data_IF_577637400575
#
_entry.id   IF_577637400575
#
_cell.length_a   1.000
_cell.length_b   1.000
_cell.length_c   1.000
_cell.angle_alpha   90.00
_cell.angle_beta   90.00
_cell.angle_gamma   90.00
#
_symmetry.space_group_name_H-M   'P 1'
#
loop_
_entity.id
_entity.type
_entity.pdbx_description
1 polymer ?
#
# COMPACT_ATOMS: atom_id res chain seq x y z
N UNK A 1 25.45 26.61 18.76
CA UNK A 1 24.59 27.18 20.10
C UNK A 1 23.62 27.46 19.28
N UNK A 2 21.99 27.38 19.45
CA UNK A 2 21.23 27.45 20.44
C UNK A 2 20.44 26.13 20.51
N UNK A 3 19.94 24.85 21.23
CA UNK A 3 18.88 23.86 21.06
C UNK A 3 17.55 24.96 21.45
N UNK A 4 16.93 24.64 20.56
CA UNK A 4 15.12 24.85 20.82
C UNK A 4 14.65 23.19 21.26
N UNK A 5 14.21 22.90 22.27
CA UNK A 5 14.42 21.83 23.35
C UNK A 5 12.69 22.14 22.86
N UNK A 6 12.08 21.30 22.08
CA UNK A 6 10.72 20.86 22.08
C UNK A 6 10.20 20.61 23.05
N UNK A 7 9.12 21.31 23.29
CA UNK A 7 8.42 20.97 24.88
C UNK A 7 7.28 20.05 24.46
N UNK A 8 7.01 19.13 25.79
CA UNK A 8 5.92 18.14 25.64
C UNK A 8 4.82 18.79 24.88
N UNK A 9 4.21 18.15 23.71
CA UNK A 9 2.70 17.84 23.25
C UNK A 9 1.42 18.46 24.06
N UNK A 10 1.53 17.88 24.92
CA UNK A 10 0.31 17.42 26.13
C UNK A 10 0.14 18.80 26.76
N UNK A 11 0.76 19.95 27.19
CA UNK A 11 0.00 20.76 27.46
C UNK A 11 -0.96 21.94 26.82
N UNK A 12 -0.43 22.04 25.20
CA UNK A 12 -1.20 22.81 24.88
C UNK A 12 -2.67 22.64 24.19
N UNK A 13 -3.07 20.70 24.57
CA UNK A 13 -4.54 20.64 24.22
C UNK A 13 -5.38 21.07 25.47
N UNK A 14 -4.59 21.16 27.17
CA UNK A 14 -5.85 21.28 27.90
C UNK A 14 -5.80 22.85 28.22
N UNK A 15 -5.28 23.46 27.77
CA UNK A 15 -5.65 24.93 27.81
C UNK A 15 -6.49 25.63 26.82
N UNK A 16 -6.53 25.20 25.68
CA UNK A 16 -7.80 25.65 25.29
C UNK A 16 -9.19 25.00 25.40
N UNK A 17 -9.51 23.46 26.10
CA UNK A 17 -10.83 22.92 26.34
C UNK A 17 -11.36 23.82 27.56
N UNK A 18 -10.11 24.57 28.41
CA UNK A 18 -11.12 25.18 29.76
C UNK A 18 -11.52 26.65 29.13
N UNK A 19 -11.17 26.95 27.94
CA UNK A 19 -12.09 28.00 27.25
C UNK A 19 -13.22 28.28 26.99
N UNK A 20 -13.94 27.07 26.41
CA UNK A 20 -15.66 26.44 26.06
C UNK A 20 -16.40 25.50 27.39
N UNK A 21 -15.64 25.21 28.20
CA UNK A 21 -16.42 24.93 29.30
C UNK A 21 -17.48 25.87 29.72
N UNK A 22 -16.89 27.24 29.75
CA UNK A 22 -17.99 28.42 30.12
C UNK A 22 -18.76 28.80 29.73
N UNK A 23 -19.20 28.78 28.57
CA UNK A 23 -20.21 29.54 27.37
C UNK A 23 -21.57 28.16 27.23
N UNK A 24 -21.87 27.45 28.52
CA UNK A 24 -23.34 27.43 28.76
C UNK A 24 -24.32 26.81 27.38
N UNK A 25 -23.23 25.78 27.01
CA UNK A 25 -24.45 24.97 25.92
C UNK A 25 -24.84 23.74 26.58
N UNK A 26 -26.64 23.45 26.24
CA UNK A 26 -27.43 22.92 27.17
C UNK A 26 -27.02 21.47 27.04
N UNK A 27 -27.74 20.58 27.40
CA UNK A 27 -27.85 19.11 27.83
C UNK A 27 -28.25 18.40 26.74
N UNK A 28 -28.69 19.15 25.44
CA UNK A 28 -29.64 18.08 24.33
C UNK A 28 -28.60 18.04 23.01
N UNK A 29 -26.94 18.49 23.23
CA UNK A 29 -26.04 17.97 22.33
C UNK A 29 -25.29 17.16 22.69
N UNK A 30 -25.32 16.16 23.35
CA UNK A 30 -24.36 15.16 24.73
C UNK A 30 -24.41 13.91 23.95
N UNK A 31 -25.04 13.57 22.38
CA UNK A 31 -25.63 12.21 22.34
C UNK A 31 -25.06 11.69 21.02
N UNK A 32 -24.00 12.04 20.42
CA UNK A 32 -23.41 11.60 19.11
C UNK A 32 -22.39 11.48 19.37
N UNK A 33 -20.95 12.95 19.67
CA UNK A 33 -20.04 12.51 20.41
C UNK A 33 -19.57 11.43 21.27
N UNK A 34 -20.33 10.65 21.84
CA UNK A 34 -19.90 10.13 22.83
C UNK A 34 -19.87 8.25 22.05
N UNK A 35 -20.03 8.40 21.35
CA UNK A 35 -19.92 7.09 20.30
C UNK A 35 -18.02 7.05 19.78
N UNK A 36 -17.72 8.06 19.44
CA UNK A 36 -16.18 8.56 18.83
C UNK A 36 -14.91 7.58 19.31
N UNK A 37 -15.17 6.94 20.19
CA UNK A 37 -14.30 6.29 21.10
C UNK A 37 -14.30 4.83 21.79
N UNK A 38 -15.10 4.06 21.91
CA UNK A 38 -15.73 3.56 22.46
C UNK A 38 -15.17 1.81 21.47
N UNK A 39 -15.28 1.91 20.18
CA UNK A 39 -14.88 0.86 19.52
C UNK A 39 -13.13 1.13 19.29
N UNK A 40 -12.48 0.47 19.93
CA UNK A 40 -10.82 0.83 19.54
C UNK A 40 -9.99 0.73 18.41
N UNK A 41 -10.93 -0.49 17.47
CA UNK A 41 -10.78 -1.01 16.06
C UNK A 41 -10.92 0.46 15.48
N UNK A 42 -12.05 0.99 15.42
CA UNK A 42 -12.11 2.13 14.60
C UNK A 42 -11.77 3.38 14.89
N UNK A 43 -11.11 3.38 15.83
CA UNK A 43 -10.30 4.49 16.51
C UNK A 43 -9.27 5.40 14.98
N UNK A 44 -8.34 4.52 14.33
CA UNK A 44 -7.30 4.41 13.73
C UNK A 44 -7.49 3.57 11.99
N UNK A 45 -7.29 3.93 11.11
CA UNK A 45 -7.41 3.32 9.55
C UNK A 45 -6.34 2.28 9.43
N UNK A 46 -5.40 2.46 10.24
CA UNK A 46 -4.30 1.07 9.93
C UNK A 46 -5.25 -0.08 10.77
N UNK A 47 -6.07 0.10 11.89
CA UNK A 47 -6.48 -1.07 12.81
C UNK A 47 -7.08 -1.79 12.28
N UNK A 48 -8.42 -1.48 11.52
CA UNK A 48 -9.08 -2.29 11.02
C UNK A 48 -8.85 -2.86 9.35
N UNK A 49 -8.04 -2.12 8.54
CA UNK A 49 -7.33 -2.38 7.21
C UNK A 49 -5.90 -3.19 7.29
N UNK A 50 -5.17 -2.91 8.32
CA UNK A 50 -3.95 -4.13 8.23
C UNK A 50 -4.37 -5.24 9.29
N UNK A 51 -5.60 -5.14 10.17
CA UNK A 51 -5.97 -6.49 10.41
C UNK A 51 -6.43 -7.37 9.68
N UNK A 52 -7.78 -6.80 9.14
CA UNK A 52 -8.50 -7.59 8.51
C UNK A 52 -7.83 -7.98 6.79
N UNK A 53 -6.80 -7.24 6.21
CA UNK A 53 -6.38 -7.40 5.27
C UNK A 53 -5.38 -8.74 5.41
N UNK A 54 -4.24 -8.49 6.13
CA UNK A 54 -3.96 -10.00 6.73
C UNK A 54 -4.55 -10.82 6.84
N UNK A 55 -5.32 -10.98 7.78
CA UNK A 55 -6.72 -12.31 7.59
C UNK A 55 -7.20 -12.76 6.42
N UNK A 56 -7.67 -11.79 5.30
CA UNK A 56 -7.98 -12.42 4.22
C UNK A 56 -6.91 -12.84 3.28
N UNK A 57 -5.56 -12.68 3.50
CA UNK A 57 -4.44 -13.28 2.79
C UNK A 57 -4.06 -13.86 3.46
N UNK A 58 -3.63 -14.74 4.45
CA UNK A 58 -3.46 -15.45 5.53
C UNK A 58 -4.51 -16.83 5.52
N UNK A 59 -6.28 -16.18 4.91
CA UNK A 59 -6.97 -17.23 4.38
C UNK A 59 -7.23 -17.45 2.83
N UNK A 60 -7.20 -16.39 2.48
CA UNK A 60 -7.43 -16.64 0.97
C UNK A 60 -6.61 -17.66 -0.11
N UNK A 61 -4.96 -17.89 0.57
CA UNK A 61 -3.91 -18.36 -0.18
C UNK A 61 -4.18 -20.16 0.28
N UNK A 62 -4.37 -20.45 1.64
CA UNK A 62 -4.70 -21.87 1.63
C UNK A 62 -6.24 -22.21 1.00
N UNK A 63 -6.94 -21.23 1.00
CA UNK A 63 -8.31 -21.69 0.89
C UNK A 63 -8.41 -22.14 -0.62
N UNK A 64 -7.52 -20.94 -1.55
CA UNK A 64 -7.32 -21.08 -2.74
C UNK A 64 -6.26 -22.28 -2.87
N UNK A 65 -5.66 -23.00 -2.63
CA UNK A 65 -4.75 -24.44 -2.44
C UNK A 65 -6.15 -25.15 -2.69
N UNK A 66 -6.71 -25.18 -1.48
CA UNK A 66 -7.72 -26.41 -1.22
C UNK A 66 -9.00 -26.08 -2.35
N UNK A 67 -8.87 -25.30 -3.06
CA UNK A 67 -9.69 -25.52 -3.96
C UNK A 67 -9.28 -26.22 -5.35
N UNK A 68 -7.80 -25.50 -5.28
CA UNK A 68 -7.08 -26.13 -6.98
C UNK A 68 -6.63 -27.88 -6.58
N UNK A 69 -6.32 -27.97 -5.49
CA UNK A 69 -6.29 -29.77 -5.15
C UNK A 69 -7.22 -30.43 -5.06
N UNK A 70 -8.14 -30.08 -4.26
CA UNK A 70 -9.39 -31.41 -3.98
C UNK A 70 -10.54 -31.20 -4.91
N UNK A 71 -10.67 -30.53 -6.13
CA UNK A 71 -11.16 -29.98 -6.99
C UNK A 71 -12.96 -29.82 -6.55
N UNK A 72 -13.36 -29.76 -4.85
CA UNK A 72 -14.28 -28.89 -4.51
C UNK A 72 -14.54 -28.15 -5.68
N UNK A 73 -16.16 -28.45 -5.90
CA UNK A 73 -16.78 -27.29 -6.74
C UNK A 73 -16.99 -25.66 -6.44
N UNK A 74 -16.66 -24.88 -7.01
CA UNK A 74 -16.63 -23.38 -6.52
C UNK A 74 -17.42 -22.60 -7.56
N UNK A 75 -18.53 -21.49 -6.73
CA UNK A 75 -19.27 -21.13 -7.00
C UNK A 75 -19.02 -19.38 -6.72
N UNK A 76 -18.05 -18.54 -6.83
CA UNK A 76 -17.87 -17.54 -6.58
C UNK A 76 -17.67 -16.68 -8.20
N UNK A 77 -17.79 -15.55 -7.82
CA UNK A 77 -18.21 -14.86 -9.15
C UNK A 77 -16.65 -14.32 -10.29
N UNK A 78 -15.65 -15.05 -10.36
CA UNK A 78 -14.96 -15.79 -10.99
C UNK A 78 -14.03 -16.67 -10.90
N UNK A 79 -13.16 -17.81 -11.46
CA UNK A 79 -12.76 -18.80 -11.24
C UNK A 79 -11.67 -18.53 -10.16
N UNK A 80 -11.20 -19.76 -9.63
CA UNK A 80 -10.04 -19.78 -8.61
C UNK A 80 -9.10 -19.11 -8.51
N UNK A 81 -8.47 -19.12 -9.47
CA UNK A 81 -6.77 -18.99 -10.18
C UNK A 81 -7.17 -17.13 -9.90
N UNK A 82 -8.66 -16.74 -10.72
CA UNK A 82 -8.96 -15.15 -11.21
C UNK A 82 -9.09 -14.39 -9.82
N UNK A 83 -9.79 -15.49 -8.87
CA UNK A 83 -10.25 -15.10 -7.26
C UNK A 83 -9.00 -14.81 -6.53
N UNK A 84 -8.07 -15.91 -6.46
CA UNK A 84 -6.64 -15.71 -5.62
C UNK A 84 -5.99 -14.72 -6.62
N UNK A 85 -5.83 -14.26 -7.39
CA UNK A 85 -4.84 -12.79 -8.18
C UNK A 85 -5.75 -11.78 -7.68
N UNK A 86 -7.21 -11.35 -7.89
CA UNK A 86 -7.78 -10.38 -7.21
C UNK A 86 -7.82 -10.02 -5.91
N UNK A 87 -7.77 -11.27 -4.95
CA UNK A 87 -7.58 -11.17 -3.28
C UNK A 87 -6.24 -10.37 -2.76
N UNK A 88 -5.29 -11.20 -3.49
CA UNK A 88 -3.66 -10.61 -3.37
C UNK A 88 -3.80 -8.92 -3.81
N UNK A 89 -4.46 -8.67 -5.06
CA UNK A 89 -4.17 -7.43 -5.37
C UNK A 89 -5.07 -6.20 -4.80
N UNK A 90 -5.98 -6.72 -5.38
CA UNK A 90 -7.55 -5.91 -5.07
C UNK A 90 -8.09 -5.67 -3.77
N UNK A 91 -8.01 -6.63 -3.29
CA UNK A 91 -8.62 -6.96 -1.53
C UNK A 91 -7.59 -6.83 -0.82
N UNK A 92 -6.62 -7.74 -0.50
CA UNK A 92 -5.62 -7.30 0.34
C UNK A 92 -4.30 -6.21 0.33
N UNK A 93 -3.89 -5.64 -0.96
CA UNK A 93 -3.28 -4.58 -1.39
C UNK A 93 -4.15 -3.36 -1.08
N UNK A 94 -5.15 -2.96 -1.37
CA UNK A 94 -6.19 -2.37 -1.66
C UNK A 94 -6.42 -1.87 0.00
N UNK A 95 -7.14 -2.74 0.82
CA UNK A 95 -6.71 -2.82 2.07
C UNK A 95 -5.69 -2.17 3.27
N UNK A 96 -4.86 -2.86 2.66
CA UNK A 96 -3.34 -2.14 3.33
C UNK A 96 -3.09 -0.79 2.39
N UNK A 97 -3.23 -0.53 1.15
CA UNK A 97 -2.97 0.66 0.90
C UNK A 97 -4.41 1.57 1.35
N UNK A 98 -5.52 1.49 1.66
CA UNK A 98 -6.20 2.60 2.58
C UNK A 98 -5.83 2.41 4.16
N UNK A 99 -5.20 1.29 4.75
CA UNK A 99 -5.19 1.79 6.13
C UNK A 99 -3.45 2.70 6.23
N UNK A 100 -2.55 2.37 5.55
CA UNK A 100 -1.82 3.44 4.98
C UNK A 100 -2.02 5.23 5.10
N UNK A 101 -2.67 5.46 3.70
CA UNK A 101 -2.72 6.56 3.18
C UNK A 101 -3.83 7.23 4.20
N UNK A 102 -4.77 6.78 4.65
CA UNK A 102 -5.75 7.47 5.76
C UNK A 102 -5.11 7.77 6.75
N UNK A 103 -3.71 6.54 7.52
CA UNK A 103 -2.99 7.09 8.58
C UNK A 103 -1.90 8.37 8.41
N UNK A 104 -1.76 8.44 6.88
CA UNK A 104 -0.75 9.43 6.30
C UNK A 104 -1.23 10.58 6.05
N UNK A 105 -2.28 10.54 5.39
CA UNK A 105 -2.79 11.81 4.82
C UNK A 105 -3.08 12.65 5.60
N UNK A 106 -3.13 12.89 6.85
CA UNK A 106 -3.74 13.90 8.26
C UNK A 106 -2.11 14.33 7.97
N UNK A 107 -1.07 13.39 8.27
CA UNK A 107 0.20 13.97 8.56
C UNK A 107 0.58 15.00 7.47
N UNK A 108 0.47 14.60 5.93
CA UNK A 108 0.55 15.95 5.43
C UNK A 108 -0.14 16.62 4.75
N UNK A 109 -1.56 16.75 4.90
CA UNK A 109 -1.84 17.91 4.60
C UNK A 109 -2.67 18.53 5.90
N UNK A 110 -2.67 18.67 7.46
CA UNK A 110 -2.91 18.64 9.09
C UNK A 110 -3.80 18.58 8.85
N UNK A 111 -4.92 18.18 8.03
CA UNK A 111 -6.61 17.66 8.70
C UNK A 111 -6.67 16.34 9.46
N UNK A 112 -7.71 16.51 9.96
CA UNK A 112 -8.32 15.37 10.69
C UNK A 112 -8.55 14.14 10.19
N UNK A 113 -7.69 12.78 10.99
CA UNK A 113 -7.87 11.86 10.40
C UNK A 113 -9.20 10.91 10.27
N UNK A 114 -9.68 10.20 9.62
CA UNK A 114 -10.74 9.12 9.13
C UNK A 114 -10.63 8.54 10.12
N UNK A 115 -12.27 8.65 10.91
CA UNK A 115 -12.45 8.08 12.12
C UNK A 115 -13.81 7.57 12.56
N UNK A 116 -14.12 6.84 13.18
CA UNK A 116 -15.67 6.19 13.60
C UNK A 116 -16.40 5.56 12.87
N UNK A 117 -17.57 6.24 12.58
CA UNK A 117 -18.92 5.88 11.52
C UNK A 117 -18.21 6.38 10.16
N UNK A 118 -17.47 7.31 9.83
CA UNK A 118 -16.95 7.56 8.22
C UNK A 118 -15.79 5.89 7.91
N UNK A 119 -15.21 5.73 9.29
CA UNK A 119 -13.96 4.54 8.90
C UNK A 119 -14.86 3.00 8.55
N UNK A 120 -15.81 3.32 9.66
CA UNK A 120 -16.55 2.18 9.88
C UNK A 120 -17.45 1.55 7.86
N UNK A 121 -18.08 2.40 7.74
CA UNK A 121 -18.53 2.43 6.19
C UNK A 121 -17.79 2.39 5.21
N UNK A 122 -16.17 2.82 5.29
CA UNK A 122 -15.33 2.56 4.32
C UNK A 122 -14.70 1.01 4.44
N UNK A 123 -14.90 0.75 5.82
CA UNK A 123 -14.62 -0.97 6.16
C UNK A 123 -15.54 -1.70 5.77
N UNK A 124 -16.81 -1.33 5.73
CA UNK A 124 -18.02 -2.33 5.44
C UNK A 124 -18.15 -2.63 3.56
N UNK A 125 -17.75 -1.22 3.12
CA UNK A 125 -17.53 -1.42 1.77
C UNK A 125 -16.58 -2.13 1.05
N UNK A 126 -15.04 -1.97 1.63
CA UNK A 126 -14.21 -3.63 1.39
C UNK A 126 -15.18 -4.16 1.70
N UNK A 127 -15.14 -4.95 2.50
CA UNK A 127 -15.46 -6.04 3.06
C UNK A 127 -16.67 -6.62 2.05
N UNK A 128 -17.88 -6.22 1.70
CA UNK A 128 -18.56 -6.23 1.19
C UNK A 128 -18.47 -6.96 -0.21
N UNK A 129 -16.98 -6.16 -0.60
CA UNK A 129 -16.56 -6.20 -2.18
C UNK A 129 -16.08 -7.87 -1.96
N UNK A 130 -15.09 -8.52 -0.70
CA UNK A 130 -14.50 -9.83 -0.55
C UNK A 130 -15.98 -10.31 -0.57
N UNK A 131 -16.99 -10.18 0.02
CA UNK A 131 -17.71 -11.05 0.48
C UNK A 131 -18.68 -11.64 -0.84
N UNK A 132 -18.46 -10.58 -1.73
CA UNK A 132 -19.56 -10.37 -3.14
C UNK A 132 -18.80 -11.95 -4.19
N UNK A 133 -17.49 -11.12 -3.78
CA UNK A 133 -16.16 -12.23 -4.95
C UNK A 133 -16.07 -13.51 -4.86
N UNK A 134 -16.96 -13.91 -3.53
CA UNK A 134 -16.35 -15.49 -2.98
C UNK A 134 -18.35 -15.89 -2.95
N UNK A 135 -19.29 -14.79 -3.05
CA UNK A 135 -20.91 -15.40 -3.32
C UNK A 135 -21.03 -15.96 -4.62
N UNK A 136 -22.16 -16.46 -4.44
CA UNK A 136 -22.54 -17.22 -6.03
C UNK A 136 -23.95 -15.50 -6.29
N UNK A 137 -23.41 -15.37 -6.84
CA UNK A 137 -23.76 -13.67 -7.70
C UNK A 137 -23.44 -13.44 -8.73
N UNK A 138 -24.35 -12.96 -9.93
CA UNK A 138 -23.59 -12.34 -11.10
C UNK A 138 -22.45 -11.67 -10.84
N UNK A 139 -21.28 -12.07 -12.00
CA UNK A 139 -19.79 -10.71 -12.43
C UNK A 139 -20.30 -9.62 -12.28
N UNK A 140 -20.97 -9.09 -12.88
CA UNK A 140 -21.30 -7.75 -12.83
C UNK A 140 -21.91 -7.35 -11.46
N UNK A 141 -22.22 -8.06 -10.82
CA UNK A 141 -22.58 -7.03 -9.52
C UNK A 141 -21.44 -7.39 -8.14
N UNK A 142 -21.00 -7.96 -8.34
CA UNK A 142 -19.29 -8.71 -7.68
C UNK A 142 -18.69 -7.08 -8.00
N UNK A 143 -18.52 -7.24 -9.58
CA UNK A 143 -17.52 -6.21 -10.28
C UNK A 143 -17.57 -4.85 -9.13
N UNK A 144 -19.01 -4.44 -9.75
CA UNK A 144 -20.08 -2.97 -8.99
C UNK A 144 -19.71 -2.96 -7.58
N UNK A 145 -19.89 -3.64 -6.84
CA UNK A 145 -19.50 -3.68 -5.17
C UNK A 145 -18.26 -3.46 -4.87
N UNK A 146 -17.05 -4.62 -5.27
CA UNK A 146 -15.80 -4.31 -4.75
C UNK A 146 -15.25 -3.10 -5.88
N UNK A 147 -15.66 -2.86 -6.93
CA UNK A 147 -14.81 -1.64 -7.31
C UNK A 147 -14.89 0.06 -6.86
N UNK A 148 -16.45 0.08 -6.03
CA UNK A 148 -16.47 0.71 -4.91
C UNK A 148 -15.44 1.04 -4.00
N UNK A 149 -14.84 0.50 -3.62
CA UNK A 149 -14.09 0.38 -2.29
C UNK A 149 -12.73 1.36 -2.94
N UNK A 150 -12.45 1.06 -4.08
CA UNK A 150 -11.27 1.56 -4.87
C UNK A 150 -11.28 2.90 -5.78
N UNK A 151 -12.29 3.31 -5.89
CA UNK A 151 -12.70 4.17 -6.50
C UNK A 151 -13.29 5.52 -5.40
N UNK A 152 -13.78 4.96 -3.94
CA UNK A 152 -14.21 6.14 -2.72
C UNK A 152 -12.67 6.28 -2.01
N UNK A 153 -11.67 5.49 -1.62
CA UNK A 153 -10.46 5.71 -1.63
C UNK A 153 -9.95 6.98 -2.33
N UNK A 154 -9.46 6.33 -3.52
CA UNK A 154 -8.97 7.12 -4.83
C UNK A 154 -9.84 9.04 -4.34
N UNK A 155 -10.96 8.86 -4.30
CA UNK A 155 -11.54 10.34 -4.58
C UNK A 155 -11.56 10.82 -2.98
N UNK A 156 -11.60 10.16 -2.36
CA UNK A 156 -11.14 11.08 -0.68
C UNK A 156 -9.85 11.38 -0.78
N UNK A 157 -8.73 10.53 -1.03
CA UNK A 157 -7.20 10.76 -1.17
C UNK A 157 -7.05 12.26 -1.72
N UNK A 158 -7.81 12.19 -3.09
CA UNK A 158 -7.61 13.31 -3.93
C UNK A 158 -8.18 14.63 -3.34
N UNK A 159 -9.53 14.17 -3.01
CA UNK A 159 -10.20 15.46 -1.99
C UNK A 159 -9.05 16.02 -0.71
N UNK A 160 -8.91 15.01 -0.03
CA UNK A 160 -7.48 15.70 1.08
C UNK A 160 -6.16 16.42 0.94
N UNK A 161 -5.75 15.82 -0.44
CA UNK A 161 -4.45 16.08 -0.97
C UNK A 161 -4.76 17.35 -1.56
N UNK A 162 -5.63 17.34 -2.95
CA UNK A 162 -6.04 19.05 -3.36
C UNK A 162 -6.30 20.28 -2.13
N UNK A 163 -7.62 19.92 -1.15
CA UNK A 163 -7.58 20.82 -0.36
C UNK A 163 -6.79 21.01 0.48
N UNK A 164 -5.88 20.20 0.81
CA UNK A 164 -4.48 20.38 1.90
C UNK A 164 -3.43 21.24 1.40
N UNK A 165 -3.48 21.08 -0.27
CA UNK A 165 -2.74 21.77 -1.36
C UNK A 165 -0.83 21.05 -1.36
N UNK A 166 -1.53 19.61 -1.02
CA UNK A 166 -0.15 18.81 -0.89
C UNK A 166 0.12 18.31 -2.08
N UNK A 167 0.59 19.01 -2.98
CA UNK A 167 1.30 18.47 -4.25
C UNK A 167 1.99 17.77 -4.59
N UNK A 168 2.97 17.39 -3.53
CA UNK A 168 3.85 16.43 -3.46
C UNK A 168 3.63 15.06 -3.53
N UNK A 169 2.39 14.81 -2.75
CA UNK A 169 1.68 13.39 -2.62
C UNK A 169 0.71 13.16 -3.97
N UNK A 170 0.43 14.31 -4.92
CA UNK A 170 -0.47 13.88 -6.12
C UNK A 170 0.00 12.36 -6.79
N UNK A 171 1.60 12.26 -7.19
CA UNK A 171 1.41 10.83 -7.27
C UNK A 171 0.80 9.93 -6.84
N UNK A 172 0.50 9.83 -5.33
CA UNK A 172 0.55 8.51 -4.79
C UNK A 172 -0.98 8.82 -5.05
N UNK A 173 -2.13 9.26 -5.40
CA UNK A 173 -3.43 9.55 -5.54
C UNK A 173 -3.75 9.13 -7.04
N UNK A 174 -2.59 9.74 -7.90
CA UNK A 174 -2.65 8.96 -9.31
C UNK A 174 -2.64 7.30 -9.00
N UNK A 175 -1.78 6.89 -8.89
CA UNK A 175 -1.26 5.68 -8.52
C UNK A 175 -2.86 4.58 -8.06
N UNK A 176 -3.29 5.48 -7.17
CA UNK A 176 -4.63 4.50 -6.34
C UNK A 176 -5.34 4.60 -7.37
N UNK A 177 -6.08 6.57 -8.10
CA UNK A 177 -7.38 6.02 -9.19
C UNK A 177 -6.53 4.88 -10.19
N UNK A 178 -5.25 4.83 -10.74
CA UNK A 178 -4.68 3.84 -11.13
C UNK A 178 -5.38 2.29 -10.89
N UNK A 179 -4.69 1.69 -9.76
CA UNK A 179 -5.38 0.83 -9.45
C UNK A 179 -7.11 0.40 -9.54
N UNK A 180 -7.67 1.59 -9.53
CA UNK A 180 -8.92 1.33 -9.24
C UNK A 180 -9.18 0.84 -10.39
N UNK A 181 -9.14 1.72 -11.70
CA UNK A 181 -9.05 1.52 -13.12
C UNK A 181 -8.43 -0.07 -13.06
N UNK A 182 -7.10 -0.15 -13.06
CA UNK A 182 -7.08 -1.76 -13.39
C UNK A 182 -7.86 -2.74 -12.41
N UNK A 183 -8.48 -2.75 -10.90
CA UNK A 183 -9.88 -3.58 -10.61
C UNK A 183 -10.66 -3.54 -11.92
N UNK A 184 -10.93 -3.02 -12.48
CA UNK A 184 -12.13 -2.21 -13.75
C UNK A 184 -12.10 -3.59 -14.72
N UNK A 185 -10.73 -2.97 -15.24
CA UNK A 185 -9.98 -3.46 -16.41
C UNK A 185 -10.13 -5.56 -16.36
N UNK A 186 -9.49 -5.54 -14.75
CA UNK A 186 -9.45 -7.00 -14.45
C UNK A 186 -10.73 -7.79 -14.58
N UNK A 187 -11.37 -7.27 -13.84
CA UNK A 187 -12.66 -8.40 -13.50
C UNK A 187 -13.54 -8.20 -15.30
N UNK A 188 -13.54 -7.65 -16.31
CA UNK A 188 -13.97 -7.25 -17.64
C UNK A 188 -12.93 -8.81 -17.97
N UNK A 189 -13.56 -9.56 -18.60
CA UNK A 189 -12.94 -10.66 -19.59
C UNK A 189 -11.86 -10.29 -20.30
N UNK A 190 -12.21 -9.28 -21.49
CA UNK A 190 -11.48 -8.86 -22.46
C UNK A 190 -10.44 -8.24 -21.98
N UNK A 191 -10.19 -7.31 -20.65
CA UNK A 191 -9.22 -6.53 -20.92
C UNK A 191 -8.85 -7.14 -19.37
N UNK A 192 -8.99 -8.23 -18.98
CA UNK A 192 -8.53 -8.80 -17.32
C UNK A 192 -6.81 -8.83 -17.28
N UNK A 193 -6.17 -9.36 -18.57
CA UNK A 193 -4.68 -9.63 -18.61
C UNK A 193 -3.94 -8.32 -18.41
N UNK A 194 -4.78 -7.06 -19.41
CA UNK A 194 -4.32 -6.28 -18.82
C UNK A 194 -4.45 -5.19 -17.16
N UNK A 195 -5.50 -5.45 -16.90
CA UNK A 195 -6.04 -5.13 -15.26
C UNK A 195 -5.10 -5.64 -14.68
N UNK A 196 -4.41 -7.07 -14.81
CA UNK A 196 -3.64 -7.77 -13.80
C UNK A 196 -2.62 -6.83 -14.07
N UNK A 197 -1.68 -6.56 -15.29
CA UNK A 197 -0.19 -6.01 -15.32
C UNK A 197 -0.52 -4.67 -14.90
N UNK A 198 -1.36 -4.44 -15.13
CA UNK A 198 -1.64 -2.64 -14.33
C UNK A 198 -1.90 -2.69 -13.10
N UNK A 199 -1.97 -3.35 -12.40
CA UNK A 199 -2.34 -3.68 -11.05
C UNK A 199 -0.94 -3.80 -10.77
N UNK A 200 -0.30 -4.89 -11.19
CA UNK A 200 1.54 -5.08 -10.52
C UNK A 200 2.30 -4.14 -10.81
N UNK A 201 1.99 -3.26 -11.86
CA UNK A 201 2.85 -1.84 -12.38
C UNK A 201 2.68 -1.13 -11.34
N UNK A 202 1.42 -0.57 -10.59
CA UNK A 202 0.80 -0.02 -9.08
C UNK A 202 1.90 -0.29 -8.22
N UNK A 203 1.82 -1.61 -7.92
CA UNK A 203 2.23 -2.20 -7.07
C UNK A 203 3.58 -1.74 -6.66
N UNK A 204 4.34 -1.87 -8.08
CA UNK A 204 5.61 -1.79 -7.66
C UNK A 204 6.38 -0.40 -7.77
N UNK A 205 5.38 0.65 -8.38
CA UNK A 205 5.48 2.26 -8.10
C UNK A 205 5.40 2.42 -7.27
N UNK A 206 4.21 1.77 -6.19
CA UNK A 206 3.88 2.57 -5.00
C UNK A 206 4.81 1.93 -4.00
N UNK A 207 5.60 0.95 -4.30
CA UNK A 207 6.96 0.62 -3.59
C UNK A 207 8.14 1.41 -4.06
N UNK A 208 8.00 1.53 -5.22
CA UNK A 208 9.48 2.68 -5.70
C UNK A 208 9.45 4.11 -4.94
N UNK A 209 8.14 4.42 -5.19
CA UNK A 209 7.88 5.66 -4.68
C UNK A 209 7.69 6.01 -3.07
N UNK A 210 6.80 5.28 -2.51
CA UNK A 210 6.65 5.09 -0.88
C UNK A 210 7.89 4.49 -0.54
N UNK A 211 8.18 3.54 -0.52
CA UNK A 211 9.04 2.64 -0.05
C UNK A 211 10.34 3.01 -0.03
N UNK A 212 10.63 4.12 -1.12
CA UNK A 212 12.14 4.76 -1.83
C UNK A 212 12.17 6.15 -0.87
N UNK A 213 10.63 6.86 -0.28
CA UNK A 213 10.85 7.64 0.95
C UNK A 213 11.12 7.36 1.54
N UNK A 214 10.28 6.16 2.33
CA UNK A 214 9.99 5.67 3.94
C UNK A 214 11.26 4.94 4.36
N UNK A 215 11.60 3.83 3.56
CA UNK A 215 12.99 3.66 4.03
C UNK A 215 14.52 4.12 3.99
N UNK A 216 15.13 5.04 2.89
CA UNK A 216 16.22 5.44 3.74
C UNK A 216 15.99 6.62 4.84
N UNK A 217 14.89 7.33 4.94
CA UNK A 217 14.64 8.04 6.02
C UNK A 217 14.38 7.31 7.46
N UNK A 218 14.14 5.99 7.29
CA UNK A 218 14.04 5.49 8.67
C UNK A 218 15.41 4.81 9.05
N UNK A 219 16.10 5.00 7.81
CA UNK A 219 17.69 4.60 7.72
C UNK A 219 18.79 5.54 8.44
N UNK A 220 18.39 6.56 7.41
CA UNK A 220 18.45 7.98 8.17
C UNK A 220 18.72 8.15 10.13
N UNK A 221 17.45 8.25 10.49
CA UNK A 221 17.05 8.55 11.41
C UNK A 221 17.61 7.45 12.89
N UNK A 222 17.81 6.52 12.35
CA UNK A 222 18.30 5.03 13.20
C UNK A 222 19.95 4.89 13.12
N UNK A 223 20.32 5.88 12.09
CA UNK A 223 22.01 5.84 12.27
C UNK A 223 22.35 7.26 12.65
N UNK A 224 22.02 8.36 12.09
CA UNK A 224 21.86 9.32 13.05
C UNK A 224 21.71 9.46 14.68
N UNK A 225 20.59 8.47 15.19
CA UNK A 225 20.38 8.66 16.89
C UNK A 225 21.76 7.84 17.16
N UNK A 226 22.38 6.89 16.11
CA UNK A 226 23.67 6.24 16.74
C UNK A 226 25.17 7.06 16.39
N UNK A 227 25.16 8.62 16.36
CA UNK A 227 26.02 9.44 15.90
C UNK A 227 26.53 9.09 15.01
N UNK A 228 26.59 8.05 13.52
CA UNK A 228 27.14 7.55 12.43
C UNK A 228 27.11 8.71 11.65
N UNK A 229 28.17 9.79 10.92
CA UNK A 229 27.97 10.28 9.92
C UNK A 229 27.82 9.89 8.60
N UNK A 230 27.88 8.59 8.30
CA UNK A 230 27.42 7.27 7.29
C UNK A 230 26.04 7.71 6.68
N UNK A 231 25.36 8.92 6.44
CA UNK A 231 23.99 8.80 6.34
C UNK A 231 23.29 8.57 4.77
N UNK A 232 22.43 8.12 4.39
CA UNK A 232 21.53 7.54 3.05
C UNK A 232 21.22 9.05 2.15
N UNK A 233 21.98 8.50 0.97
CA UNK A 233 21.58 9.53 0.06
C UNK A 233 20.19 10.19 0.53
N UNK A 234 19.20 11.82 0.74
CA UNK A 234 18.77 11.97 0.41
C UNK A 234 17.65 11.96 -0.84
N UNK A 235 16.33 11.88 -1.36
CA UNK A 235 15.62 11.26 -2.28
C UNK A 235 16.16 12.97 -3.29
N UNK A 236 17.02 12.41 -4.35
CA UNK A 236 17.18 13.31 -5.03
C UNK A 236 16.97 12.89 -7.09
N UNK A 237 17.92 13.75 -7.70
CA UNK A 237 17.63 13.53 -9.55
C UNK A 237 17.34 11.76 -9.67
N UNK A 238 18.49 11.23 -8.55
CA UNK A 238 18.74 9.67 -9.29
C UNK A 238 17.53 8.50 -9.08
N UNK A 239 16.58 9.24 -7.64
CA UNK A 239 15.43 8.94 -7.38
C UNK A 239 14.37 8.75 -8.42
N UNK A 240 14.36 9.94 -8.83
CA UNK A 240 13.48 10.39 -9.80
C UNK A 240 13.90 9.64 -11.06
N UNK A 241 14.87 9.56 -11.76
CA UNK A 241 15.26 8.42 -12.74
C UNK A 241 14.92 7.00 -12.90
N UNK A 242 15.05 6.57 -11.67
CA UNK A 242 14.36 5.14 -10.99
C UNK A 242 13.33 5.17 -11.44
N UNK A 243 12.41 5.61 -10.49
CA UNK A 243 11.11 5.80 -10.61
C UNK A 243 10.48 6.49 -12.30
N UNK A 244 11.38 7.25 -13.22
CA UNK A 244 10.46 7.25 -14.32
C UNK A 244 11.03 6.39 -15.23
N UNK A 245 12.12 5.54 -15.04
CA UNK A 245 12.56 3.97 -15.56
C UNK A 245 11.15 2.96 -15.17
N UNK A 246 10.90 2.89 -14.10
CA UNK A 246 9.59 1.77 -13.85
C UNK A 246 8.66 2.45 -14.10
N UNK A 247 8.43 3.17 -14.58
CA UNK A 247 7.61 3.76 -15.47
C UNK A 247 7.45 3.21 -16.64
N UNK A 248 7.94 3.68 -17.16
CA UNK A 248 8.31 3.61 -18.68
C UNK A 248 8.59 1.73 -18.71
N UNK A 249 9.27 1.03 -17.84
CA UNK A 249 9.21 -0.31 -18.47
C UNK A 249 8.17 -1.04 -17.98
N UNK A 250 7.40 -0.96 -16.77
CA UNK A 250 5.94 -1.52 -16.23
C UNK A 250 4.93 -0.58 -17.46
N UNK A 251 4.82 0.11 -17.82
CA UNK A 251 3.78 0.43 -18.98
C UNK A 251 4.39 -0.24 -20.78
N UNK A 252 5.67 -0.25 -20.95
CA UNK A 252 5.65 -0.84 -21.48
C UNK A 252 5.35 -2.78 -21.92
N UNK A 253 5.49 -3.62 -20.51
CA UNK A 253 4.89 -4.38 -20.35
C UNK A 253 3.36 -4.58 -20.04
N UNK A 254 2.95 -3.86 -19.72
CA UNK A 254 1.28 -3.75 -19.61
C UNK A 254 0.99 -3.56 -21.03
N UNK A 255 1.54 -2.70 -21.90
CA UNK A 255 1.17 -3.28 -23.38
C UNK A 255 1.37 -4.27 -24.10
N UNK A 256 2.65 -4.72 -24.11
CA UNK A 256 3.11 -5.42 -24.75
C UNK A 256 4.41 -6.81 -23.60
N UNK A 257 3.51 -7.61 -23.37
CA UNK A 257 4.65 -8.31 -22.01
C UNK A 257 5.60 -9.51 -22.78
N UNK A 258 5.07 -9.62 -24.15
CA UNK A 258 6.48 -10.50 -24.89
C UNK A 258 7.50 -9.34 -25.71
N UNK A 259 7.86 -8.33 -25.65
CA UNK A 259 8.56 -7.55 -26.35
C UNK A 259 10.11 -7.73 -26.06
N UNK A 260 10.81 -8.07 -26.63
CA UNK A 260 11.80 -8.28 -26.25
C UNK A 260 12.56 -6.91 -25.68
N UNK A 261 12.52 -6.20 -26.13
CA UNK A 261 12.66 -4.65 -25.24
C UNK A 261 12.17 -5.02 -23.95
N UNK A 262 11.34 -5.47 -24.07
CA UNK A 262 10.66 -5.09 -22.60
C UNK A 262 11.93 -6.03 -21.24
N UNK A 263 12.33 -7.12 -21.45
CA UNK A 263 13.29 -7.92 -21.04
C UNK A 263 14.02 -7.18 -20.68
N UNK A 264 15.01 -6.41 -21.92
CA UNK A 264 16.14 -5.72 -21.80
C UNK A 264 15.99 -4.42 -20.40
N UNK A 265 15.07 -3.88 -20.55
CA UNK A 265 14.23 -2.61 -19.52
C UNK A 265 14.28 -2.78 -18.40
N UNK A 266 13.87 -3.88 -18.23
CA UNK A 266 13.20 -5.11 -16.98
C UNK A 266 15.07 -4.68 -15.77
N UNK A 267 15.96 -5.17 -17.29
CA UNK A 267 17.41 -5.88 -16.45
C UNK A 267 18.25 -4.60 -16.04
N UNK A 268 17.68 -3.31 -16.87
CA UNK A 268 17.97 -2.12 -16.63
C UNK A 268 17.46 -1.17 -15.20
N UNK A 269 16.64 -1.43 -15.21
CA UNK A 269 15.73 -1.27 -14.04
C UNK A 269 15.78 -1.56 -12.90
N UNK A 270 16.14 -2.99 -12.97
CA UNK A 270 16.76 -3.62 -11.87
C UNK A 270 17.88 -3.30 -11.64
N UNK A 271 18.89 -2.45 -12.35
CA UNK A 271 20.07 -2.64 -12.06
C UNK A 271 20.23 -0.88 -11.51
N UNK A 272 19.22 0.04 -11.85
CA UNK A 272 19.26 0.89 -11.05
C UNK A 272 18.77 1.30 -9.90
N UNK A 273 17.60 0.12 -9.51
CA UNK A 273 17.04 0.44 -8.45
C UNK A 273 17.64 -0.45 -7.28
N UNK A 274 18.58 -1.45 -7.62
CA UNK A 274 19.88 -1.96 -7.50
C UNK A 274 20.84 -1.26 -6.32
N UNK A 275 21.14 -0.20 -7.31
CA UNK A 275 21.80 0.73 -7.21
C UNK A 275 21.25 1.72 -6.15
N UNK A 276 20.29 2.50 -6.34
CA UNK A 276 19.75 3.26 -5.58
C UNK A 276 19.33 2.13 -3.81
N UNK A 277 18.98 1.10 -4.11
CA UNK A 277 19.24 0.47 -2.86
C UNK A 277 20.46 0.65 -1.74
N UNK A 278 21.56 0.24 -2.46
CA UNK A 278 22.84 0.39 -2.26
C UNK A 278 23.13 2.24 -1.29
N UNK A 279 22.56 2.98 -1.97
CA UNK A 279 22.72 4.11 -1.75
C UNK A 279 22.04 4.23 -0.27
N UNK A 280 21.37 3.70 0.15
CA UNK A 280 20.34 3.52 1.45
C UNK A 280 20.92 2.94 2.50
N UNK A 281 22.29 2.20 2.52
CA UNK A 281 23.00 1.66 3.17
C UNK A 281 22.40 0.23 4.38
N UNK A 282 21.52 -0.62 3.93
CA UNK A 282 20.90 -0.98 4.54
C UNK A 282 21.64 -2.48 5.55
N UNK A 283 22.79 -2.24 4.76
CA UNK A 283 23.69 -3.35 5.31
C UNK A 283 23.98 -2.85 7.30
N UNK A 284 23.81 -1.53 7.40
CA UNK A 284 24.20 -0.96 8.55
C UNK A 284 23.37 -1.20 9.20
N UNK A 285 22.27 -1.57 8.72
CA UNK A 285 20.83 -0.99 9.91
C UNK A 285 20.04 -3.06 10.52
N UNK A 286 21.02 -4.45 10.45
CA UNK A 286 20.67 -5.67 10.56
C UNK A 286 20.38 -5.59 12.04
N UNK A 287 20.64 -4.58 13.05
CA UNK A 287 20.24 -4.71 14.26
C UNK A 287 18.98 -3.82 14.92
N UNK A 288 18.54 -3.74 13.52
CA UNK A 288 17.18 -3.29 13.67
C UNK A 288 16.46 -4.23 12.70
N UNK A 289 15.31 -5.13 13.12
CA UNK A 289 14.81 -5.98 12.03
C UNK A 289 13.45 -5.18 11.33
N UNK A 290 12.54 -3.92 11.86
CA UNK A 290 11.81 -3.54 11.41
C UNK A 290 12.58 -2.19 10.20
N UNK A 291 13.81 -1.96 10.50
CA UNK A 291 14.20 -1.15 9.17
C UNK A 291 15.13 -2.48 8.28
N UNK A 292 15.22 -2.96 8.91
CA UNK A 292 16.04 -4.53 7.85
C UNK A 292 14.82 -5.15 7.06
N UNK A 293 14.15 -4.94 7.31
CA UNK A 293 12.16 -5.77 6.65
C UNK A 293 11.78 -4.59 5.72
N UNK A 294 12.23 -3.28 5.79
CA UNK A 294 11.85 -2.60 4.87
C UNK A 294 12.88 -2.46 3.41
N UNK A 295 14.27 -2.73 3.59
CA UNK A 295 15.27 -3.01 2.56
C UNK A 295 15.35 -4.55 2.07
N UNK A 296 14.56 -5.70 2.69
CA UNK A 296 14.29 -6.82 2.43
C UNK A 296 13.00 -6.79 1.28
N UNK A 297 12.34 -5.63 1.86
CA UNK A 297 10.91 -5.58 0.55
C UNK A 297 11.27 -4.85 -0.62
N UNK A 298 12.57 -3.87 -0.36
CA UNK A 298 12.88 -3.40 -1.24
C UNK A 298 13.78 -4.29 -2.29
N UNK A 299 14.54 -5.13 -1.76
CA UNK A 299 15.42 -5.79 -2.28
C UNK A 299 14.99 -7.18 -3.04
N UNK A 300 13.34 -7.47 -2.87
CA UNK A 300 12.19 -8.20 -3.31
C UNK A 300 11.76 -7.69 -5.16
N UNK A 301 11.86 -6.48 -5.15
CA UNK A 301 11.43 -5.37 -6.10
C UNK A 301 12.60 -5.45 -6.96
N UNK A 302 14.05 -5.24 -6.66
CA UNK A 302 14.83 -5.18 -7.32
C UNK A 302 15.03 -6.78 -7.97
N UNK A 303 14.78 -7.68 -7.31
CA UNK A 303 15.22 -9.25 -7.76
C UNK A 303 13.96 -9.16 -8.36
N UNK A 304 12.61 -9.00 -8.41
CA UNK A 304 11.09 -9.31 -9.26
C UNK A 304 11.82 -8.43 -9.98
N UNK A 305 12.49 -7.45 -10.85
CA UNK A 305 12.47 -6.73 -11.75
C UNK A 305 13.56 -7.45 -12.46
N UNK A 306 14.59 -7.83 -12.09
CA UNK A 306 15.43 -8.84 -12.78
C UNK A 306 15.04 -10.04 -12.96
N UNK A 307 13.78 -10.60 -12.54
CA UNK A 307 13.16 -12.08 -12.80
C UNK A 307 12.40 -11.74 -13.68
N UNK A 308 11.97 -10.67 -14.02
CA UNK A 308 10.72 -10.24 -14.88
C UNK A 308 11.60 -9.94 -16.14
N UNK A 309 12.85 -9.75 -16.27
CA UNK A 309 13.37 -9.65 -17.40
C UNK A 309 13.94 -10.66 -18.22
N UNK A 310 14.15 -11.36 -17.00
CA UNK A 310 14.95 -12.83 -17.35
C UNK A 310 13.77 -13.45 -17.89
N UNK A 311 12.59 -13.48 -17.41
CA UNK A 311 11.22 -14.23 -17.96
C UNK A 311 10.63 -13.76 -19.18
N UNK A 312 10.65 -12.48 -19.63
CA UNK A 312 10.89 -12.08 -21.21
C UNK A 312 11.95 -12.46 -21.97
N UNK A 313 13.31 -12.50 -21.74
CA UNK A 313 14.44 -13.04 -22.43
C UNK A 313 14.24 -14.36 -22.47
N UNK A 314 14.16 -15.06 -21.58
CA UNK A 314 14.82 -16.68 -21.33
C UNK A 314 13.61 -17.32 -20.66
N UNK A 315 12.10 -17.26 -21.27
CA UNK A 315 10.94 -17.62 -20.60
C UNK A 315 11.47 -19.49 -20.24
N UNK A 316 12.41 -20.24 -21.15
CA UNK A 316 12.82 -21.64 -20.90
C UNK A 316 13.19 -21.49 -19.31
N UNK A 317 14.15 -21.26 -19.22
CA UNK A 317 14.62 -20.71 -18.01
C UNK A 317 13.63 -20.25 -16.42
N UNK A 318 13.35 -18.95 -16.66
CA UNK A 318 12.70 -18.48 -15.14
C UNK A 318 10.94 -18.13 -16.13
N UNK A 319 9.81 -19.08 -15.26
CA UNK A 319 8.35 -18.54 -15.94
C UNK A 319 8.16 -17.53 -15.17
N UNK A 320 7.04 -16.58 -15.86
CA UNK A 320 6.37 -16.00 -15.91
C UNK A 320 5.53 -15.89 -14.64
N UNK A 321 4.84 -16.99 -14.48
CA UNK A 321 4.18 -17.05 -12.69
C UNK A 321 5.60 -16.90 -11.62
N UNK A 322 6.65 -17.20 -11.69
CA UNK A 322 7.52 -17.35 -10.46
C UNK A 322 8.39 -15.75 -10.35
N UNK A 323 8.40 -15.41 -11.86
CA UNK A 323 8.62 -13.81 -11.36
C UNK A 323 7.15 -12.58 -11.08
N UNK A 324 6.61 -12.95 -11.15
CA UNK A 324 5.00 -12.67 -10.63
C UNK A 324 4.85 -12.93 -9.40
N UNK A 325 5.14 -13.77 -8.64
CA UNK A 325 5.78 -14.15 -7.12
C UNK A 325 6.59 -13.36 -6.59
N UNK A 326 7.93 -12.95 -6.93
CA UNK A 326 8.53 -12.59 -6.69
C UNK A 326 8.21 -11.07 -6.26
N UNK A 327 7.51 -10.62 -7.58
CA UNK A 327 6.73 -8.97 -7.41
C UNK A 327 5.63 -8.71 -6.08
N UNK A 328 5.19 -9.98 -6.45
CA UNK A 328 3.74 -9.90 -5.53
C UNK A 328 3.91 -11.15 -3.88
N UNK A 329 3.77 -11.84 -4.11
CA UNK A 329 4.53 -12.41 -2.20
C UNK A 329 5.97 -11.64 -1.75
N UNK A 330 6.97 -11.78 -2.91
CA UNK A 330 8.28 -11.26 -2.45
C UNK A 330 8.14 -9.33 -1.96
N UNK A 331 7.90 -9.01 -3.18
CA UNK A 331 7.97 -7.29 -3.05
C UNK A 331 6.79 -6.75 -1.77
N UNK A 332 5.33 -7.35 -2.81
CA UNK A 332 4.53 -6.75 -2.08
C UNK A 332 4.10 -7.11 -0.72
N UNK A 333 4.03 -8.46 -0.43
CA UNK A 333 4.00 -9.06 1.03
C UNK A 333 5.22 -8.29 2.13
N UNK A 334 6.68 -8.30 1.29
CA UNK A 334 7.53 -7.76 2.39
C UNK A 334 7.55 -6.66 2.95
N UNK A 335 7.48 -5.87 1.90
CA UNK A 335 7.19 -4.63 2.05
C UNK A 335 5.89 -4.17 2.99
N UNK A 336 4.87 -4.65 2.44
CA UNK A 336 3.44 -3.82 3.16
C UNK A 336 3.28 -4.62 4.50
N UNK A 337 4.03 -6.02 5.16
CA UNK A 337 4.15 -6.20 6.48
C UNK A 337 5.23 -5.10 7.26
N UNK A 338 6.27 -5.09 6.30
CA UNK A 338 7.36 -3.81 7.26
C UNK A 338 6.77 -2.93 7.38
N UNK A 339 6.11 -2.08 6.85
CA UNK A 339 4.61 -1.18 6.44
C UNK A 339 4.02 -0.71 7.82
N UNK A 340 3.07 -2.51 7.72
CA UNK A 340 2.11 -2.61 8.42
C UNK A 340 2.67 -2.76 10.16
N UNK A 341 3.73 -3.48 10.17
CA UNK A 341 3.79 -3.63 11.58
C UNK A 341 4.72 -2.26 12.54
N UNK A 342 5.22 -1.13 11.06
CA UNK A 342 6.29 -0.10 11.54
C UNK A 342 5.18 1.22 11.84
N UNK A 343 4.08 1.08 11.15
CA UNK A 343 2.74 2.09 11.44
C UNK A 343 2.01 1.64 12.76
N UNK A 344 2.06 0.41 12.80
CA UNK A 344 0.88 -0.13 14.14
C UNK A 344 1.38 0.19 15.76
N UNK A 345 3.11 0.19 15.34
CA UNK A 345 3.97 0.31 16.55
C UNK A 345 3.81 1.78 16.70
N UNK A 346 4.42 2.69 15.91
CA UNK A 346 4.52 4.10 16.20
C UNK A 346 3.33 5.13 16.05
N UNK A 347 2.52 4.34 15.92
CA UNK A 347 0.86 5.00 16.28
C UNK A 347 0.08 4.45 17.30
N UNK A 348 0.25 3.13 17.96
CA UNK A 348 -0.09 2.74 19.35
C UNK A 348 0.36 3.15 20.07
N UNK A 349 1.44 4.32 20.22
CA UNK A 349 2.61 4.61 21.32
C UNK A 349 3.02 3.44 21.95
N UNK A 350 3.77 1.81 21.31
CA UNK A 350 4.14 1.05 21.85
C UNK A 350 5.61 1.37 21.05
#
# INVERSE_FOLDING_TARGET
MIYRKELPRERLMFGRVKGLMDSGMGAADMDFRNLEGRVILFSDPFRPFFLFGALVAALAVPYWLVLMFSGLAWSGAREPVRWHIHEMLFGYLAAVLAGFLFTAIPNWTGRLPLRGGALICLFLLWLAGRIFMVAPVPPMVALVVDSLFLIVIAGLAWREVLVGKNWRNTPICLLVSLLAAANILFQVDDTAAIGQRLGFAVAALLIALVGGRVTPSFTRNWLAERGQTSLPAPFGAYDKVCVAALVLTMGLWTVDPSFELTGWCFLLTAGFHGWRLIRWRGVATFREPLVTALHLGYLWLVLALGLMGCAVLWPHVIGETAALHGLSAGAVGTMTLAVMTRASLGHSGR
#
